data_IF_614502082049
#
_entry.id   IF_614502082049
#
_cell.length_a   1.000
_cell.length_b   1.000
_cell.length_c   1.000
_cell.angle_alpha   90.00
_cell.angle_beta   90.00
_cell.angle_gamma   90.00
#
_symmetry.space_group_name_H-M   'P 1'
#
loop_
_entity.id
_entity.type
_entity.pdbx_description
1 polymer ?
#
# COMPACT_ATOMS: atom_id res chain seq x y z
N UNK A 1 11.95 47.29 4.27
CA UNK A 1 11.90 45.79 4.73
C UNK A 1 10.96 45.11 4.88
N UNK A 2 10.79 44.56 3.72
CA UNK A 2 9.38 43.13 3.42
C UNK A 2 9.38 42.44 4.93
N UNK A 3 8.14 42.55 5.95
CA UNK A 3 7.42 41.94 6.78
C UNK A 3 6.63 40.47 5.95
N UNK A 4 7.43 39.70 5.77
CA UNK A 4 6.72 37.87 4.75
C UNK A 4 5.69 37.79 6.47
N UNK A 5 4.88 38.26 6.50
CA UNK A 5 3.55 37.68 7.43
C UNK A 5 3.71 36.34 6.77
N UNK A 6 4.36 35.52 7.20
CA UNK A 6 4.14 33.96 7.18
C UNK A 6 2.90 33.77 8.08
N UNK A 7 2.14 33.18 7.25
CA UNK A 7 0.29 32.76 7.69
C UNK A 7 0.79 31.40 7.89
N UNK A 8 1.19 30.96 9.57
CA UNK A 8 0.92 29.93 9.98
C UNK A 8 -1.02 29.40 9.88
N UNK A 9 -0.99 29.01 9.39
CA UNK A 9 -2.62 28.68 8.62
C UNK A 9 -2.25 27.29 9.55
N UNK A 10 -3.10 27.68 10.54
CA UNK A 10 -3.40 26.26 11.91
C UNK A 10 -4.91 25.22 10.82
N UNK A 11 -4.02 25.05 10.07
CA UNK A 11 -4.72 23.42 9.29
C UNK A 11 -5.48 22.91 9.98
N UNK A 12 -6.44 23.22 9.66
CA UNK A 12 -7.77 22.23 10.11
C UNK A 12 -7.49 21.27 10.19
N UNK A 13 -7.78 20.05 10.72
CA UNK A 13 -7.69 18.83 11.18
C UNK A 13 -8.28 17.94 9.72
N UNK A 14 -9.25 18.51 9.01
CA UNK A 14 -10.06 18.01 8.07
C UNK A 14 -9.28 18.63 6.71
N UNK A 15 -8.65 19.39 6.39
CA UNK A 15 -8.31 20.44 5.29
C UNK A 15 -6.26 19.39 5.22
N UNK A 16 -6.05 19.16 6.87
CA UNK A 16 -5.08 18.41 6.88
C UNK A 16 -4.54 16.77 6.01
N UNK A 17 -5.78 16.06 6.23
CA UNK A 17 -6.60 14.63 6.07
C UNK A 17 -6.63 14.80 4.59
N UNK A 18 -7.30 15.84 3.86
CA UNK A 18 -7.62 16.11 2.64
C UNK A 18 -6.23 15.97 1.08
N UNK A 19 -5.56 16.82 2.18
CA UNK A 19 -3.94 17.06 1.22
C UNK A 19 -3.18 15.99 1.50
N UNK A 20 -3.34 15.18 2.57
CA UNK A 20 -2.62 13.98 2.87
C UNK A 20 -3.43 12.66 1.41
N UNK A 21 -4.37 12.64 1.35
CA UNK A 21 -5.11 11.43 0.44
C UNK A 21 -4.50 12.04 -0.81
N UNK A 22 -4.42 13.48 -1.21
CA UNK A 22 -4.00 13.88 -2.59
C UNK A 22 -2.87 13.51 -2.48
N UNK A 23 -1.70 13.58 -1.96
CA UNK A 23 -0.39 13.22 -1.64
C UNK A 23 0.06 12.08 -2.12
N UNK A 24 -0.79 11.09 -1.30
CA UNK A 24 -0.76 9.46 -1.30
C UNK A 24 -0.85 9.31 -2.63
N UNK A 25 -1.65 9.83 -3.47
CA UNK A 25 -2.37 9.58 -4.20
C UNK A 25 -1.54 9.87 -5.42
N UNK A 26 -1.01 10.93 -5.30
CA UNK A 26 -0.08 11.50 -6.19
C UNK A 26 1.31 10.85 -6.40
N UNK A 27 1.44 10.12 -4.93
CA UNK A 27 3.02 9.20 -5.06
C UNK A 27 2.64 7.84 -5.51
N UNK A 28 1.52 7.48 -5.21
CA UNK A 28 1.19 5.80 -6.01
C UNK A 28 0.99 6.69 -7.40
N UNK A 29 0.64 7.10 -8.31
CA UNK A 29 0.12 7.66 -9.39
C UNK A 29 2.26 7.57 -10.23
N UNK A 30 2.78 8.38 -9.45
CA UNK A 30 4.35 8.61 -9.80
C UNK A 30 4.90 7.23 -9.31
N UNK A 31 4.26 5.95 -9.46
CA UNK A 31 5.17 4.71 -9.00
C UNK A 31 5.98 4.49 -8.39
N UNK A 32 5.99 5.14 -7.13
CA UNK A 32 6.89 5.08 -5.87
C UNK A 32 5.77 4.10 -4.58
N UNK A 33 5.33 3.26 -5.01
CA UNK A 33 4.50 2.29 -4.37
C UNK A 33 4.11 0.96 -4.54
N UNK A 34 4.39 0.02 -3.68
CA UNK A 34 4.15 -1.49 -3.99
C UNK A 34 2.89 -1.84 -3.56
N UNK A 35 1.94 -2.60 -4.04
CA UNK A 35 0.37 -2.97 -3.89
C UNK A 35 0.37 -4.19 -3.60
N UNK A 36 -0.15 -4.65 -2.91
CA UNK A 36 -0.48 -6.07 -2.83
C UNK A 36 -0.12 -7.06 -0.92
N UNK A 37 0.12 -7.63 -0.49
CA UNK A 37 0.25 -8.67 0.60
C UNK A 37 1.14 -9.07 0.61
N UNK A 38 1.66 -9.66 -0.61
CA UNK A 38 2.62 -10.35 -1.01
C UNK A 38 4.14 -9.96 -1.05
N UNK A 39 3.99 -8.71 -2.42
CA UNK A 39 5.03 -7.54 -2.47
C UNK A 39 5.08 -6.83 -1.39
N UNK A 40 4.51 -6.44 -0.95
CA UNK A 40 4.38 -5.48 0.72
C UNK A 40 5.27 -6.73 1.64
N UNK A 41 4.81 -7.82 1.49
CA UNK A 41 6.34 -8.72 2.63
C UNK A 41 7.10 -9.24 2.37
N UNK A 42 7.36 -9.00 0.61
CA UNK A 42 8.85 -9.57 0.06
C UNK A 42 9.03 -8.35 0.71
N UNK A 43 8.97 -7.21 0.25
CA UNK A 43 10.13 -5.78 0.05
C UNK A 43 10.34 -5.82 2.05
N UNK A 44 9.25 -5.68 3.02
CA UNK A 44 9.52 -5.58 4.02
C UNK A 44 10.58 -6.82 4.53
N UNK A 45 10.58 -8.06 3.92
CA UNK A 45 11.66 -8.91 4.79
C UNK A 45 13.02 -8.87 4.13
N UNK A 46 13.01 -8.40 3.10
CA UNK A 46 14.33 -7.93 2.00
C UNK A 46 15.11 -6.51 2.30
N UNK A 47 14.04 -5.63 2.43
CA UNK A 47 14.47 -3.99 2.60
C UNK A 47 13.51 -3.21 3.10
N UNK A 48 13.31 -3.27 4.39
CA UNK A 48 12.35 -2.67 5.37
C UNK A 48 12.62 -0.69 5.30
N UNK A 49 14.58 -0.36 5.23
CA UNK A 49 15.26 0.98 4.71
C UNK A 49 14.32 1.51 3.68
N UNK A 50 13.40 0.99 3.02
CA UNK A 50 13.38 1.72 1.56
C UNK A 50 12.08 2.26 1.56
N UNK A 51 11.03 1.54 2.95
CA UNK A 51 9.45 1.75 3.11
C UNK A 51 9.81 3.03 4.14
N UNK A 52 8.71 3.83 3.37
CA UNK A 52 8.71 5.81 3.95
C UNK A 52 7.20 4.83 5.15
N UNK A 53 5.89 4.65 4.25
CA UNK A 53 4.88 4.62 4.84
C UNK A 53 3.90 3.20 4.25
N UNK A 54 3.67 2.86 5.21
CA UNK A 54 2.48 1.63 5.40
C UNK A 54 1.28 2.16 5.38
N UNK A 55 0.31 1.68 4.63
CA UNK A 55 -1.05 1.91 4.37
C UNK A 55 -1.77 1.34 4.02
N UNK A 56 -2.54 1.06 5.39
CA UNK A 56 -3.33 -0.18 5.78
C UNK A 56 -5.07 0.45 5.31
N UNK A 57 -5.84 -0.54 4.97
CA UNK A 57 -7.36 -0.22 5.44
C UNK A 57 -8.05 0.16 7.28
N UNK A 58 -8.76 0.67 7.51
CA UNK A 58 -8.92 1.11 9.07
C UNK A 58 -10.17 -0.37 8.94
N UNK A 59 -10.58 -0.83 7.89
CA UNK A 59 -11.64 -1.69 8.11
C UNK A 59 -11.07 -3.27 8.11
N UNK A 60 -11.29 -3.79 9.13
CA UNK A 60 -10.69 -5.07 9.06
C UNK A 60 -11.23 -5.81 7.55
N UNK A 61 -10.93 -6.81 6.74
CA UNK A 61 -11.03 -7.64 6.15
C UNK A 61 -12.01 -8.29 6.30
N UNK A 62 -13.20 -9.06 5.67
CA UNK A 62 -14.32 -9.67 5.71
C UNK A 62 -13.55 -11.22 5.40
N UNK A 63 -12.16 -11.36 5.36
CA UNK A 63 -11.46 -12.67 4.90
C UNK A 63 -10.78 -12.59 6.15
N UNK A 64 -11.07 -13.96 6.68
CA UNK A 64 -9.57 -13.93 8.25
C UNK A 64 -8.28 -14.18 7.68
N UNK A 65 -8.30 -14.55 6.34
CA UNK A 65 -7.18 -15.02 5.85
C UNK A 65 -6.15 -13.61 6.03
N UNK A 66 -6.71 -12.62 5.15
CA UNK A 66 -6.40 -11.24 4.58
C UNK A 66 -6.42 -10.82 5.38
N UNK A 67 -7.19 -10.45 6.95
CA UNK A 67 -7.33 -10.35 8.52
C UNK A 67 -5.73 -10.25 9.00
N UNK A 68 -5.55 -11.61 9.02
CA UNK A 68 -4.15 -11.97 10.05
C UNK A 68 -3.08 -11.40 8.89
N UNK A 69 -2.75 -11.57 7.34
CA UNK A 69 -1.93 -11.08 6.81
C UNK A 69 -1.65 -9.64 7.12
N UNK A 70 -3.01 -8.67 7.06
CA UNK A 70 -2.68 -7.43 7.18
C UNK A 70 -2.29 -7.07 8.79
N UNK A 71 -2.48 -7.97 9.93
CA UNK A 71 -2.02 -7.65 10.82
C UNK A 71 -0.76 -8.17 11.57
N UNK A 72 0.10 -9.18 10.60
CA UNK A 72 1.47 -9.78 10.55
C UNK A 72 2.13 -8.30 9.82
N UNK A 73 1.72 -7.61 8.88
CA UNK A 73 2.52 -6.23 8.25
C UNK A 73 2.43 -5.70 8.96
N UNK A 74 0.99 -4.68 9.78
CA UNK A 74 1.35 -3.98 10.77
C UNK A 74 2.15 -3.81 11.63
N UNK A 75 1.93 -5.52 12.45
CA UNK A 75 3.12 -5.97 13.06
C UNK A 75 4.75 -5.40 13.14
N UNK A 76 4.84 -6.12 11.70
CA UNK A 76 5.87 -5.86 11.45
C UNK A 76 6.50 -4.46 10.98
N UNK A 77 5.66 -3.49 10.34
CA UNK A 77 5.86 -2.73 10.33
C UNK A 77 5.90 -1.65 12.24
N UNK A 78 5.49 -2.01 12.72
CA UNK A 78 6.03 -1.30 14.09
C UNK A 78 7.16 -1.09 14.95
N UNK A 79 7.37 -3.00 14.13
CA UNK A 79 8.66 -3.25 14.69
C UNK A 79 9.98 -2.80 14.41
N UNK A 80 9.56 -2.51 12.64
CA UNK A 80 11.05 -1.63 11.94
C UNK A 80 11.28 -0.05 12.04
N UNK A 81 9.98 0.99 13.09
CA UNK A 81 9.74 2.00 12.99
C UNK A 81 9.30 2.76 11.43
N UNK A 82 9.07 1.61 11.02
CA UNK A 82 7.60 1.77 9.70
C UNK A 82 6.03 3.00 10.30
N UNK A 83 6.12 3.73 9.43
CA UNK A 83 5.19 4.19 9.96
C UNK A 83 3.67 4.12 9.08
N UNK A 84 2.82 3.79 9.68
CA UNK A 84 1.45 2.90 9.84
C UNK A 84 0.26 4.17 10.01
N UNK A 85 -0.39 4.09 8.53
CA UNK A 85 -1.09 4.65 8.40
C UNK A 85 -2.77 4.24 8.19
N UNK A 86 -3.63 4.08 8.97
CA UNK A 86 -5.22 3.58 8.71
C UNK A 86 -6.13 5.01 7.89
N UNK A 87 -6.69 4.17 6.91
CA UNK A 87 -7.62 4.83 5.98
C UNK A 87 -9.44 4.26 6.33
N UNK A 88 -9.95 5.09 5.84
CA UNK A 88 -11.29 3.89 5.47
C UNK A 88 -10.87 3.06 3.82
N UNK A 89 -11.58 1.98 4.32
CA UNK A 89 -11.55 1.32 3.27
C UNK A 89 -12.07 1.50 1.88
N UNK A 90 -12.89 2.99 1.44
CA UNK A 90 -13.39 3.34 0.33
C UNK A 90 -12.27 4.30 -0.08
N UNK A 91 -11.72 4.58 0.30
CA UNK A 91 -10.37 5.84 0.67
C UNK A 91 -9.02 4.78 0.08
N UNK A 92 -8.57 4.18 0.65
CA UNK A 92 -7.94 2.96 0.33
C UNK A 92 -8.07 2.32 -0.95
N UNK A 93 -9.06 1.71 -1.20
CA UNK A 93 -9.63 1.43 -2.75
C UNK A 93 -9.68 2.18 -3.48
N UNK A 94 -9.31 3.53 -3.54
CA UNK A 94 -9.23 4.58 -4.49
C UNK A 94 -7.87 4.94 -5.13
N UNK A 95 -7.24 5.10 -3.76
CA UNK A 95 -5.77 5.25 -3.96
C UNK A 95 -5.18 3.68 -4.69
N UNK A 96 -5.47 2.66 -4.17
CA UNK A 96 -4.63 1.45 -4.84
C UNK A 96 -5.07 1.46 -6.00
N UNK A 97 -6.54 1.96 -6.13
CA UNK A 97 -6.83 1.82 -8.39
C UNK A 97 -6.27 2.82 -8.97
N UNK A 98 -5.70 3.99 -8.39
CA UNK A 98 -4.75 5.00 -8.62
C UNK A 98 -3.43 4.56 -9.69
N UNK A 99 -3.07 3.41 -9.46
CA UNK A 99 -1.68 2.94 -9.87
C UNK A 99 -1.88 1.23 -10.47
N UNK A 100 -3.04 0.53 -10.95
CA UNK A 100 -3.32 -0.04 -11.53
C UNK A 100 -2.59 -0.21 -12.84
N UNK A 101 -1.25 -0.50 -12.84
CA UNK A 101 -0.47 -1.49 -13.85
C UNK A 101 -0.90 -2.88 -13.75
N UNK A 102 -1.82 -3.22 -14.57
CA UNK A 102 -2.27 -4.24 -14.94
C UNK A 102 -2.02 -5.85 -14.78
N UNK A 103 -3.07 -6.19 -14.25
CA UNK A 103 -2.95 -7.89 -13.38
C UNK A 103 -2.47 -8.19 -12.21
N UNK A 104 -3.34 -8.05 -11.31
CA UNK A 104 -3.23 -8.64 -9.99
C UNK A 104 -4.96 -8.38 -9.48
N UNK A 105 -5.71 -9.85 -8.95
CA UNK A 105 -7.01 -9.58 -9.29
C UNK A 105 -7.29 -8.71 -7.64
N UNK A 106 -8.32 -8.21 -7.91
CA UNK A 106 -9.23 -6.80 -7.17
C UNK A 106 -9.29 -7.10 -5.44
N UNK A 107 -8.86 -8.80 -4.94
CA UNK A 107 -9.34 -9.32 -3.50
C UNK A 107 -7.87 -9.23 -3.17
N UNK A 108 -6.25 -8.96 -3.48
CA UNK A 108 -5.34 -8.51 -3.29
C UNK A 108 -4.45 -7.36 -2.65
N UNK A 109 -5.33 -6.39 -3.08
CA UNK A 109 -5.10 -5.11 -2.43
C UNK A 109 -4.94 -4.84 -0.99
N UNK A 110 -4.24 -5.44 -0.09
CA UNK A 110 -4.83 -5.10 1.31
C UNK A 110 -3.91 -4.31 2.00
N UNK A 111 -3.19 -3.74 1.50
CA UNK A 111 -1.83 -3.41 1.95
C UNK A 111 -1.41 -2.49 1.04
N UNK A 112 -0.73 -1.44 1.05
CA UNK A 112 0.31 -0.33 0.16
C UNK A 112 1.07 0.39 1.21
N UNK A 113 2.60 -0.08 0.41
CA UNK A 113 3.43 0.71 0.89
C UNK A 113 4.27 1.71 0.13
N UNK A 114 4.43 2.77 0.98
CA UNK A 114 5.14 3.61 -0.08
C UNK A 114 6.49 3.70 0.24
N UNK A 115 7.51 3.58 -1.02
CA UNK A 115 8.95 3.67 -0.82
C UNK A 115 9.59 4.95 -1.44
N UNK A 116 10.91 5.29 -0.68
CA UNK A 116 11.63 6.42 -0.66
C UNK A 116 12.07 6.95 -2.42
N UNK A 117 12.68 5.36 -2.99
CA UNK A 117 13.03 5.35 -4.28
C UNK A 117 11.59 5.04 -5.23
N UNK A 118 11.79 5.81 -6.59
CA UNK A 118 10.97 5.44 -7.43
C UNK A 118 11.05 3.39 -7.43
N UNK A 119 9.35 2.57 -7.63
CA UNK A 119 9.56 1.39 -7.90
C UNK A 119 10.08 0.77 -9.08
N UNK A 120 11.53 0.97 -9.43
CA UNK A 120 12.23 0.56 -10.57
C UNK A 120 12.06 -1.10 -10.66
N UNK A 121 11.84 -1.94 -11.70
CA UNK A 121 11.48 -2.94 -11.56
C UNK A 121 12.05 -4.21 -11.33
N UNK A 122 13.39 -3.85 -10.68
CA UNK A 122 13.96 -5.03 -10.20
C UNK A 122 13.93 -5.05 -8.45
N UNK A 123 12.99 -4.87 -8.06
CA UNK A 123 11.96 -5.14 -6.61
C UNK A 123 10.84 -5.59 -6.52
N UNK A 124 10.96 -6.33 -8.07
CA UNK A 124 9.25 -6.93 -8.74
C UNK A 124 9.80 -8.24 -8.95
N UNK A 125 11.35 -8.24 -9.35
CA UNK A 125 11.79 -9.67 -9.74
C UNK A 125 11.93 -10.87 -8.56
N UNK A 126 11.27 -10.72 -7.37
CA UNK A 126 10.85 -11.87 -6.40
C UNK A 126 9.61 -12.51 -7.35
N UNK A 127 10.47 -13.14 -8.16
CA UNK A 127 9.40 -14.57 -8.58
C UNK A 127 7.81 -14.34 -8.12
N UNK A 128 6.88 -14.13 -9.11
CA UNK A 128 5.61 -14.44 -9.25
C UNK A 128 5.73 -15.60 -9.47
N UNK A 129 5.80 -16.63 -8.32
CA UNK A 129 5.93 -17.93 -9.16
C UNK A 129 4.48 -18.41 -9.75
N UNK A 130 4.35 -18.39 -10.95
CA UNK A 130 3.21 -19.24 -11.69
C UNK A 130 2.62 -20.19 -10.87
N UNK A 131 1.46 -19.23 -9.74
CA UNK A 131 0.11 -20.31 -9.80
C UNK A 131 -0.64 -20.69 -10.82
N UNK A 132 -0.26 -20.98 -11.68
CA UNK A 132 -0.72 -21.81 -12.86
C UNK A 132 -1.82 -22.54 -11.66
N UNK A 133 -3.41 -21.64 -11.87
CA UNK A 133 -4.64 -22.56 -12.02
C UNK A 133 -4.76 -23.80 -12.85
N UNK A 134 -4.09 -25.15 -12.39
CA UNK A 134 -4.22 -26.46 -12.83
C UNK A 134 -5.73 -26.65 -12.27
N UNK A 135 -6.85 -25.73 -12.43
CA UNK A 135 -7.97 -26.38 -12.53
C UNK A 135 -9.15 -26.39 -13.81
N UNK A 136 -8.48 -27.49 -13.95
CA UNK A 136 -9.67 -27.68 -15.60
C UNK A 136 -9.18 -29.18 -15.94
N UNK A 137 -10.29 -30.64 -15.58
CA UNK A 137 -10.54 -31.63 -16.13
C UNK A 137 -9.94 -32.71 -15.48
N UNK A 138 -11.00 -33.20 -14.69
CA UNK A 138 -11.18 -34.33 -14.20
C UNK A 138 -12.78 -34.61 -14.13
N UNK A 139 -13.25 -34.64 -15.48
CA UNK A 139 -14.72 -35.23 -15.82
C UNK A 139 -14.70 -36.93 -15.38
N UNK A 140 -15.08 -37.27 -14.40
CA UNK A 140 -15.19 -38.62 -13.72
C UNK A 140 -16.42 -39.38 -14.86
N UNK A 141 -16.66 -39.77 -16.19
CA UNK A 141 -17.70 -40.24 -16.34
C UNK A 141 -17.50 -42.16 -16.10
#
# INVERSE_FOLDING_TARGET
>A
MSVESGSESEMSCDEAVQDFEEVISQAVRETKCIQGVFKCASVLEHSPELVALCILPEEQSKDISAHIQQKLIEAYCWENDIRVVNIQEKVFHSIAKANRKKASSATDLTCILLTTVPCDASLTDIDDGDFNDNISNNNIG
#
